data_IF_244436182647
#
_entry.id   IF_244436182647
#
_cell.length_a   1.000
_cell.length_b   1.000
_cell.length_c   1.000
_cell.angle_alpha   90.00
_cell.angle_beta   90.00
_cell.angle_gamma   90.00
#
_symmetry.space_group_name_H-M   'P 1'
#
loop_
_entity.id
_entity.type
_entity.pdbx_description
1 polymer ?
#
# COMPACT_ATOMS: atom_id res chain seq x y z
N UNK A 1 10.95 4.14 -10.28
CA UNK A 1 9.82 3.11 -10.03
C UNK A 1 8.85 2.72 -11.09
N UNK A 2 9.38 1.60 -11.30
CA UNK A 2 8.72 0.72 -12.20
C UNK A 2 7.45 1.26 -12.47
N UNK A 3 7.30 1.62 -14.14
CA UNK A 3 6.11 1.42 -15.17
C UNK A 3 4.98 0.42 -14.71
N UNK A 4 4.03 0.84 -13.71
CA UNK A 4 3.41 -0.08 -13.69
C UNK A 4 2.42 0.47 -13.85
N UNK A 5 1.54 0.20 -15.36
CA UNK A 5 0.34 0.66 -16.03
C UNK A 5 -0.92 0.62 -15.21
N UNK A 6 -0.89 0.06 -14.33
CA UNK A 6 -2.63 -0.58 -13.81
C UNK A 6 -3.33 0.65 -12.84
N UNK A 7 -2.72 1.38 -12.65
CA UNK A 7 -3.51 3.12 -12.37
C UNK A 7 -3.92 3.71 -13.53
N UNK A 8 -3.16 3.88 -14.65
CA UNK A 8 -3.66 4.52 -15.82
C UNK A 8 -4.33 3.74 -16.94
N UNK A 9 -4.32 2.31 -16.57
CA UNK A 9 -5.71 1.42 -17.33
C UNK A 9 -6.72 1.57 -16.43
N UNK A 10 -6.58 1.28 -14.64
CA UNK A 10 -8.13 1.46 -14.13
C UNK A 10 -8.29 2.52 -14.30
N UNK A 11 -7.69 3.79 -14.64
CA UNK A 11 -8.64 5.15 -14.76
C UNK A 11 -9.26 4.89 -15.83
N UNK A 12 -8.52 4.24 -17.15
CA UNK A 12 -9.39 4.40 -18.30
C UNK A 12 -10.73 3.73 -18.26
N UNK A 13 -10.22 2.55 -17.97
CA UNK A 13 -11.66 1.60 -17.40
C UNK A 13 -12.91 2.18 -16.73
N UNK A 14 -12.70 3.03 -15.82
CA UNK A 14 -13.66 3.40 -14.91
C UNK A 14 -13.73 4.48 -15.19
N UNK A 15 -13.15 5.38 -15.90
CA UNK A 15 -13.96 6.54 -16.84
C UNK A 15 -14.90 6.07 -18.28
N UNK A 16 -14.59 5.23 -19.08
CA UNK A 16 -15.14 4.45 -20.27
C UNK A 16 -16.43 3.73 -19.51
N UNK A 17 -16.56 3.08 -18.29
CA UNK A 17 -17.72 2.57 -17.21
C UNK A 17 -18.48 3.53 -17.14
N UNK A 18 -18.26 4.98 -16.73
CA UNK A 18 -18.81 5.92 -16.31
C UNK A 18 -19.28 6.74 -17.75
N UNK A 19 -18.77 6.83 -18.89
CA UNK A 19 -19.08 7.40 -19.83
C UNK A 19 -20.11 6.46 -20.72
N UNK A 20 -20.56 4.87 -19.90
CA UNK A 20 -21.56 4.08 -20.32
C UNK A 20 -22.58 4.24 -19.63
N UNK A 21 -22.85 5.30 -18.56
CA UNK A 21 -23.82 5.26 -17.25
C UNK A 21 -23.67 3.66 -16.69
N UNK A 22 -22.59 3.29 -16.18
CA UNK A 22 -22.82 2.02 -15.58
C UNK A 22 -22.63 2.11 -13.73
N UNK A 23 -22.07 3.70 -13.36
CA UNK A 23 -22.19 4.42 -12.43
C UNK A 23 -23.58 4.40 -11.72
N UNK A 24 -24.48 4.94 -12.89
CA UNK A 24 -25.58 5.09 -12.29
C UNK A 24 -26.90 4.58 -13.73
N UNK A 25 -26.87 3.11 -13.45
CA UNK A 25 -28.14 2.04 -14.17
C UNK A 25 -29.09 2.87 -14.17
N UNK A 26 -29.64 3.33 -13.56
CA UNK A 26 -31.41 3.37 -13.43
C UNK A 26 -31.44 4.63 -14.21
N UNK A 27 -30.48 5.54 -14.68
CA UNK A 27 -30.43 6.67 -15.51
C UNK A 27 -29.14 6.85 -17.12
N UNK A 28 -29.13 5.48 -17.23
CA UNK A 28 -27.90 4.47 -18.08
C UNK A 28 -28.09 5.35 -19.70
N UNK A 29 -29.57 5.72 -19.83
CA UNK A 29 -30.53 6.08 -20.85
C UNK A 29 -29.30 7.94 -20.93
N UNK A 30 -29.18 8.36 -20.16
CA UNK A 30 -28.59 10.04 -20.38
C UNK A 30 -26.99 10.17 -20.83
N UNK A 31 -26.78 9.00 -20.87
CA UNK A 31 -24.81 8.42 -21.06
C UNK A 31 -25.06 7.48 -22.64
N UNK A 32 -26.13 7.40 -23.64
CA UNK A 32 -26.28 6.55 -24.23
C UNK A 32 -27.03 7.31 -25.42
N UNK A 33 -26.50 7.35 -27.00
CA UNK A 33 -27.17 7.87 -27.77
C UNK A 33 -28.40 7.48 -28.73
N UNK A 34 -28.78 6.01 -28.14
CA UNK A 34 -29.76 4.88 -28.46
C UNK A 34 -30.69 4.83 -27.13
N UNK A 35 -31.87 4.97 -27.92
CA UNK A 35 -32.71 5.16 -26.85
C UNK A 35 -32.20 3.02 -26.19
N UNK A 36 -32.19 3.14 -25.10
CA UNK A 36 -31.54 2.09 -24.19
C UNK A 36 -32.09 1.40 -23.23
N UNK A 37 -33.04 0.83 -22.64
CA UNK A 37 -33.94 0.86 -21.00
C UNK A 37 -33.20 -1.29 -21.18
N UNK A 38 -32.45 -1.28 -19.74
CA UNK A 38 -32.04 -2.41 -19.59
C UNK A 38 -32.83 -2.99 -19.11
N UNK A 39 -32.86 -4.41 -19.24
CA UNK A 39 -33.46 -5.58 -18.77
C UNK A 39 -33.27 -5.80 -17.38
N UNK A 40 -33.65 -6.40 -16.65
CA UNK A 40 -33.49 -6.86 -15.36
C UNK A 40 -32.10 -7.21 -15.06
N UNK A 41 -32.04 -8.38 -15.85
CA UNK A 41 -30.72 -9.23 -16.19
C UNK A 41 -29.55 -8.33 -15.93
N UNK A 42 -29.92 -7.71 -17.31
CA UNK A 42 -28.57 -6.39 -17.38
C UNK A 42 -28.57 -5.18 -16.62
N UNK A 43 -29.23 -4.62 -15.60
CA UNK A 43 -29.49 -3.76 -14.58
C UNK A 43 -28.27 -4.43 -13.25
N UNK A 44 -28.48 -5.98 -13.01
CA UNK A 44 -27.98 -6.37 -12.33
C UNK A 44 -26.29 -6.49 -12.90
N UNK A 45 -26.24 -7.13 -14.29
CA UNK A 45 -24.92 -6.94 -14.60
C UNK A 45 -24.00 -6.16 -14.76
N UNK A 46 -24.78 -4.79 -14.75
CA UNK A 46 -24.47 -3.36 -14.93
C UNK A 46 -24.21 -3.06 -13.54
N UNK A 47 -24.58 -3.41 -12.40
CA UNK A 47 -24.51 -3.41 -10.75
C UNK A 47 -23.01 -3.97 -10.59
N UNK A 48 -22.84 -5.01 -11.00
CA UNK A 48 -22.08 -6.10 -10.58
C UNK A 48 -20.71 -5.54 -11.38
N UNK A 49 -20.27 -5.17 -13.01
CA UNK A 49 -19.74 -4.48 -13.18
C UNK A 49 -18.96 -3.01 -12.72
N UNK A 50 -20.01 -2.47 -12.48
CA UNK A 50 -19.45 -1.50 -11.69
C UNK A 50 -18.64 -1.43 -10.30
N UNK A 51 -19.56 -2.46 -9.56
CA UNK A 51 -18.63 -3.07 -8.18
C UNK A 51 -17.62 -3.65 -8.65
N UNK A 52 -17.04 -4.27 -9.12
CA UNK A 52 -15.85 -5.21 -9.55
C UNK A 52 -15.02 -4.01 -10.21
N UNK A 53 -15.44 -3.08 -10.81
CA UNK A 53 -14.33 -2.19 -11.73
C UNK A 53 -14.14 -0.91 -9.94
N UNK A 54 -15.02 -0.69 -9.05
CA UNK A 54 -14.73 -0.16 -8.01
C UNK A 54 -13.70 -0.87 -7.23
N UNK A 55 -13.93 -2.31 -7.01
CA UNK A 55 -13.02 -2.96 -6.33
C UNK A 55 -11.58 -2.63 -6.55
N UNK A 56 -11.34 -2.87 -8.32
CA UNK A 56 -10.14 -3.21 -9.11
C UNK A 56 -9.79 -1.69 -8.68
N UNK A 57 -10.08 -0.64 -8.98
CA UNK A 57 -9.89 0.78 -8.97
C UNK A 57 -9.28 0.85 -7.72
N UNK A 58 -9.62 0.73 -6.29
CA UNK A 58 -9.74 0.78 -5.19
C UNK A 58 -8.28 -0.49 -4.45
N UNK A 59 -8.10 -1.28 -5.15
CA UNK A 59 -6.84 -2.21 -5.01
C UNK A 59 -5.67 -1.13 -5.54
N UNK A 60 -5.89 -1.03 -6.74
CA UNK A 60 -5.00 -0.07 -7.58
C UNK A 60 -4.58 1.01 -7.05
N UNK A 61 -5.32 1.82 -6.42
CA UNK A 61 -5.23 2.71 -5.77
C UNK A 61 -4.37 3.17 -4.74
N UNK A 62 -5.02 2.16 -3.74
CA UNK A 62 -4.46 1.68 -2.32
C UNK A 62 -3.11 1.05 -2.07
N UNK A 63 -2.60 -0.08 -3.52
CA UNK A 63 -1.29 -0.41 -3.53
C UNK A 63 -0.18 0.37 -4.03
N UNK A 64 -0.88 1.57 -4.76
CA UNK A 64 -0.14 2.77 -5.33
C UNK A 64 0.23 4.09 -4.54
N UNK A 65 -0.33 3.67 -2.99
CA UNK A 65 -0.40 4.94 -2.11
C UNK A 65 -0.77 6.07 -2.36
N UNK A 66 -2.26 6.26 -3.72
CA UNK A 66 -2.79 7.27 -4.20
C UNK A 66 -4.31 7.21 -3.75
N UNK A 67 -4.76 8.29 -3.29
CA UNK A 67 -6.51 8.51 -2.68
C UNK A 67 -7.32 7.67 -4.10
N UNK A 68 -8.61 7.44 -2.86
CA UNK A 68 -9.26 6.66 -3.74
C UNK A 68 -10.09 7.74 -5.37
N UNK A 69 -10.46 7.01 -6.30
CA UNK A 69 -10.74 7.83 -7.37
C UNK A 69 -12.35 7.76 -6.97
N UNK A 70 -12.94 6.93 -5.78
CA UNK A 70 -14.65 7.23 -5.87
C UNK A 70 -15.17 6.44 -4.30
N UNK A 71 -14.51 7.72 -3.22
CA UNK A 71 -15.28 7.69 -2.04
C UNK A 71 -16.20 7.46 -1.81
N UNK A 72 -17.45 8.28 -2.33
CA UNK A 72 -18.57 8.63 -2.07
C UNK A 72 -19.37 7.90 -3.53
N UNK A 73 -19.57 6.93 -3.64
CA UNK A 73 -20.78 6.03 -4.96
C UNK A 73 -21.70 6.05 -4.34
N UNK A 74 -23.16 6.30 -4.72
CA UNK A 74 -24.22 5.77 -4.63
C UNK A 74 -24.66 4.28 -4.63
N UNK A 75 -24.55 3.94 -6.11
CA UNK A 75 -24.61 2.68 -6.47
C UNK A 75 -23.73 1.67 -5.74
N UNK A 76 -22.50 2.08 -5.53
CA UNK A 76 -22.00 1.19 -4.18
C UNK A 76 -22.63 0.91 -2.71
N UNK A 77 -22.89 2.22 -2.33
CA UNK A 77 -23.79 2.12 -1.41
C UNK A 77 -25.33 1.58 -1.30
N UNK A 78 -25.45 1.53 -2.28
CA UNK A 78 -27.31 0.60 -2.70
C UNK A 78 -26.70 -0.66 -2.64
N UNK A 79 -25.74 -1.28 -3.53
CA UNK A 79 -25.08 -2.25 -3.87
C UNK A 79 -24.29 -3.24 -2.40
N UNK A 80 -24.63 -2.88 -1.43
CA UNK A 80 -23.87 -2.79 -0.08
C UNK A 80 -24.58 -3.47 1.18
N UNK A 81 -26.01 -2.73 0.60
CA UNK A 81 -27.36 -2.96 1.00
C UNK A 81 -28.17 -3.93 0.57
N UNK A 82 -28.39 -5.21 1.35
CA UNK A 82 -28.99 -6.37 1.02
C UNK A 82 -30.55 -6.04 0.73
N UNK A 83 -31.46 -6.85 0.12
CA UNK A 83 -32.95 -6.50 -0.35
C UNK A 83 -33.51 -5.48 -0.94
N UNK A 84 -32.37 -4.42 -1.94
CA UNK A 84 -33.01 -3.74 -2.77
C UNK A 84 -32.58 -4.23 -4.31
N UNK A 85 -32.55 -3.47 -5.44
CA UNK A 85 -32.55 -3.40 -6.67
C UNK A 85 -31.40 -4.06 -7.31
N UNK A 86 -30.36 -3.20 -6.55
CA UNK A 86 -28.61 -3.43 -6.23
C UNK A 86 -28.33 -4.00 -5.82
N UNK A 87 -29.11 -5.19 -4.73
CA UNK A 87 -28.03 -6.67 -4.32
C UNK A 87 -27.17 -7.17 -5.18
N UNK A 88 -26.02 -7.26 -5.03
CA UNK A 88 -24.66 -8.26 -5.42
C UNK A 88 -25.09 -9.73 -4.77
N UNK A 89 -24.33 -10.50 -5.24
CA UNK A 89 -24.12 -11.92 -4.63
C UNK A 89 -23.51 -11.95 -3.29
N UNK A 90 -23.64 -12.53 -2.37
CA UNK A 90 -22.97 -12.18 -0.66
C UNK A 90 -21.12 -12.03 -0.62
N UNK A 91 -20.43 -12.83 -1.69
CA UNK A 91 -19.44 -13.10 -1.57
C UNK A 91 -18.49 -11.57 -2.55
N UNK A 92 -19.26 -11.12 -2.91
CA UNK A 92 -19.07 -9.56 -3.72
C UNK A 92 -19.18 -8.70 -3.11
N UNK A 93 -20.09 -8.54 -2.36
CA UNK A 93 -21.13 -7.80 -1.22
C UNK A 93 -19.93 -7.88 -0.09
N UNK A 94 -19.52 -8.90 0.77
CA UNK A 94 -18.72 -8.33 1.65
C UNK A 94 -17.42 -7.78 0.85
N UNK A 95 -16.76 -8.39 -0.37
CA UNK A 95 -15.20 -7.98 -0.63
C UNK A 95 -15.86 -6.38 -0.85
N UNK A 96 -16.57 -5.74 -1.06
CA UNK A 96 -17.28 -4.60 -1.66
C UNK A 96 -17.35 -4.23 -0.32
N UNK A 97 -18.06 -4.39 0.59
CA UNK A 97 -18.11 -3.49 1.92
C UNK A 97 -16.66 -3.30 2.60
N UNK A 98 -15.45 -4.29 2.58
CA UNK A 98 -14.19 -3.95 3.08
C UNK A 98 -13.61 -3.01 1.85
N UNK A 99 -13.72 -3.02 0.57
CA UNK A 99 -13.01 -2.01 0.12
C UNK A 99 -13.66 -0.46 -0.14
N UNK A 100 -14.54 -0.34 0.44
CA UNK A 100 -15.67 0.60 0.74
C UNK A 100 -15.29 1.24 1.86
N UNK A 101 -14.67 0.65 2.83
CA UNK A 101 -14.56 0.95 3.83
C UNK A 101 -13.11 1.28 4.02
N UNK A 102 -12.14 0.84 3.00
CA UNK A 102 -10.30 1.20 2.82
C UNK A 102 -10.41 2.39 2.21
N UNK A 103 -11.80 2.43 1.08
CA UNK A 103 -11.87 4.04 0.23
C UNK A 103 -11.66 5.24 1.35
N UNK A 104 -12.91 4.87 2.08
CA UNK A 104 -13.31 5.54 3.70
C UNK A 104 -11.89 6.08 4.63
N UNK A 105 -11.01 5.12 4.76
CA UNK A 105 -10.06 5.36 5.20
C UNK A 105 -9.15 6.06 4.64
N UNK A 106 -8.69 5.64 3.63
CA UNK A 106 -7.76 6.33 2.40
C UNK A 106 -8.40 8.02 2.41
N UNK A 107 -9.74 8.24 2.02
CA UNK A 107 -10.24 9.38 1.93
C UNK A 107 -10.03 10.26 3.10
N UNK A 108 -10.14 10.08 4.32
CA UNK A 108 -9.70 10.08 5.24
C UNK A 108 -8.67 10.79 5.63
N UNK A 109 -8.19 10.02 5.59
CA UNK A 109 -6.18 10.27 5.55
C UNK A 109 -5.92 11.41 5.05
N UNK A 110 -6.04 10.92 3.68
CA UNK A 110 -5.50 11.78 2.34
C UNK A 110 -5.69 13.13 2.94
N UNK A 111 -7.16 13.77 3.15
CA UNK A 111 -7.30 15.10 4.07
C UNK A 111 -6.51 15.60 4.79
N UNK A 112 -5.78 14.92 5.77
CA UNK A 112 -5.03 14.96 6.62
C UNK A 112 -3.41 15.90 6.13
N UNK A 113 -3.56 14.62 5.12
CA UNK A 113 -1.65 15.06 4.47
C UNK A 113 -1.55 16.34 3.43
N UNK A 114 -2.84 16.84 3.55
CA UNK A 114 -2.99 18.35 2.49
C UNK A 114 -1.75 19.28 3.26
N UNK A 115 -0.71 18.70 3.08
CA UNK A 115 0.20 19.82 3.70
C UNK A 115 1.59 19.57 2.29
N UNK A 116 1.66 20.86 1.84
CA UNK A 116 3.04 20.87 0.60
C UNK A 116 3.81 19.27 0.94
N UNK A 117 3.97 19.41 2.10
CA UNK A 117 5.36 18.43 2.26
C UNK A 117 4.91 16.98 2.49
N UNK A 118 3.23 16.59 2.70
CA UNK A 118 2.54 14.95 3.08
C UNK A 118 2.70 15.38 4.47
N UNK A 119 3.26 15.98 5.29
CA UNK A 119 3.32 16.65 6.69
C UNK A 119 1.63 16.19 7.09
N UNK A 120 1.05 15.78 8.17
CA UNK A 120 -0.58 16.18 8.54
C UNK A 120 -0.35 17.50 9.59
N UNK A 121 -1.28 18.01 9.06
CA UNK A 121 -1.69 19.66 10.36
C UNK A 121 -1.86 18.89 11.58
N UNK A 122 -1.15 19.79 12.25
CA UNK A 122 -0.84 19.23 13.66
C UNK A 122 -2.32 19.42 14.67
N UNK A 123 -3.56 18.70 14.16
CA UNK A 123 -5.00 19.40 15.05
C UNK A 123 -5.73 18.00 15.00
N UNK A 124 -5.80 17.75 16.52
CA UNK A 124 -6.91 16.78 16.58
C UNK A 124 -7.11 15.00 16.20
N UNK A 125 -6.31 14.46 15.91
CA UNK A 125 -5.96 13.24 15.38
C UNK A 125 -6.32 11.99 16.27
N UNK A 126 -6.83 11.89 17.57
CA UNK A 126 -6.57 10.87 18.38
C UNK A 126 -8.49 10.23 17.46
N UNK A 127 -9.24 10.97 17.89
CA UNK A 127 -10.43 10.48 17.77
C UNK A 127 -11.11 10.24 16.43
N UNK A 128 -10.73 10.58 15.42
CA UNK A 128 -11.00 9.45 14.13
C UNK A 128 -10.32 8.66 13.53
N UNK A 129 -8.99 8.56 14.46
CA UNK A 129 -8.11 7.24 14.44
C UNK A 129 -9.34 5.69 15.15
N UNK A 130 -9.57 6.44 15.95
CA UNK A 130 -10.53 5.35 17.09
C UNK A 130 -11.80 5.27 16.53
N UNK A 131 -12.10 6.24 15.75
CA UNK A 131 -13.75 5.77 15.15
C UNK A 131 -13.76 5.08 14.04
N UNK A 132 -12.58 5.10 13.34
CA UNK A 132 -12.13 3.84 11.93
C UNK A 132 -11.85 2.48 12.64
N UNK A 133 -11.19 2.75 14.11
CA UNK A 133 -10.82 1.21 14.29
C UNK A 133 -12.44 0.44 14.73
N UNK A 134 -13.19 1.13 15.92
CA UNK A 134 -14.43 1.31 16.28
C UNK A 134 -15.21 0.57 14.92
N UNK A 135 -15.35 1.22 13.93
CA UNK A 135 -15.98 1.21 12.49
C UNK A 135 -15.62 -0.41 12.15
N UNK A 136 -14.39 -0.39 12.06
CA UNK A 136 -13.46 -1.73 11.49
C UNK A 136 -13.89 -3.14 12.54
N UNK A 137 -14.08 -3.01 13.86
CA UNK A 137 -14.71 -3.94 14.81
C UNK A 137 -16.28 -4.32 14.37
N UNK A 138 -16.81 -3.18 14.22
CA UNK A 138 -18.21 -3.25 13.41
C UNK A 138 -18.40 -4.22 11.80
N UNK A 139 -17.77 -3.74 11.22
CA UNK A 139 -17.59 -4.24 10.05
C UNK A 139 -17.34 -5.45 10.00
N UNK A 140 -16.54 -5.87 11.17
CA UNK A 140 -15.53 -7.62 11.09
C UNK A 140 -16.89 -8.41 12.23
N UNK A 141 -17.88 -7.97 12.88
CA UNK A 141 -18.65 -8.09 12.84
C UNK A 141 -19.88 -8.51 12.30
N UNK A 142 -20.11 -7.63 11.43
CA UNK A 142 -21.48 -7.79 10.82
C UNK A 142 -20.96 -8.85 9.08
N UNK A 143 -19.87 -8.36 8.92
CA UNK A 143 -19.45 -9.80 7.97
C UNK A 143 -19.74 -11.44 8.72
N UNK A 144 -19.07 -11.42 9.75
CA UNK A 144 -19.31 -12.76 10.66
C UNK A 144 -18.37 -13.87 10.31
N UNK A 145 -19.22 -15.24 11.11
CA UNK A 145 -17.64 -15.91 11.04
C UNK A 145 -18.16 -16.92 9.94
N UNK A 146 -19.34 -16.74 8.65
CA UNK A 146 -19.99 -17.21 7.40
C UNK A 146 -19.24 -17.18 6.60
N UNK A 147 -18.28 -15.58 6.53
CA UNK A 147 -17.33 -15.25 5.06
C UNK A 147 -16.53 -16.53 4.90
N UNK A 148 -16.05 -16.57 3.56
CA UNK A 148 -14.78 -17.24 3.25
C UNK A 148 -13.42 -16.75 4.12
N UNK A 149 -12.75 -17.34 4.20
CA UNK A 149 -11.08 -17.19 5.10
C UNK A 149 -10.72 -16.00 3.92
N UNK A 150 -10.91 -15.33 2.35
CA UNK A 150 -10.49 -14.69 1.81
C UNK A 150 -11.19 -13.39 2.22
N UNK A 151 -11.80 -13.28 2.47
CA UNK A 151 -12.84 -12.08 3.23
C UNK A 151 -12.35 -11.89 4.75
N UNK A 152 -11.69 -13.14 5.56
CA UNK A 152 -11.04 -12.91 6.45
C UNK A 152 -9.29 -11.99 6.27
N UNK A 153 -9.05 -12.64 5.70
CA UNK A 153 -7.44 -12.16 4.85
C UNK A 153 -8.05 -10.88 4.36
N UNK A 154 -8.58 -10.58 3.88
CA UNK A 154 -8.89 -8.66 3.13
C UNK A 154 -9.31 -7.92 4.40
N UNK A 155 -9.85 -8.16 5.58
CA UNK A 155 -10.01 -7.83 7.07
C UNK A 155 -8.66 -7.86 7.30
N UNK A 156 -7.85 -8.76 7.89
CA UNK A 156 -6.59 -8.83 8.31
C UNK A 156 -5.85 -7.55 7.50
N UNK A 157 -6.07 -7.79 5.82
CA UNK A 157 -5.50 -6.60 5.21
C UNK A 157 -5.70 -5.05 5.85
N UNK A 158 -6.90 -4.93 6.13
CA UNK A 158 -7.62 -2.92 6.39
C UNK A 158 -7.11 -3.06 7.59
N UNK A 159 -7.34 -4.39 8.25
CA UNK A 159 -6.90 -4.04 9.99
C UNK A 159 -5.28 -3.38 10.12
N UNK A 160 -4.46 -4.34 8.77
CA UNK A 160 -3.07 -3.73 9.27
C UNK A 160 -2.70 -2.53 8.36
N UNK A 161 -3.17 -1.93 7.47
CA UNK A 161 -2.94 -0.88 7.00
C UNK A 161 -3.57 0.32 7.27
N UNK A 162 -5.11 0.29 8.36
CA UNK A 162 -5.92 1.30 8.98
C UNK A 162 -4.54 1.10 10.43
N UNK A 163 -3.78 0.54 10.70
CA UNK A 163 -3.23 0.73 11.84
C UNK A 163 -1.71 1.04 11.62
N UNK A 164 -1.35 1.08 10.22
CA UNK A 164 -0.12 1.61 9.96
C UNK A 164 -0.06 3.45 9.69
N UNK A 165 -1.27 4.13 9.55
CA UNK A 165 -1.56 5.41 9.75
C UNK A 165 -0.91 5.86 11.07
N UNK A 166 -0.71 5.00 12.03
CA UNK A 166 -0.25 5.90 13.06
C UNK A 166 1.52 5.81 13.19
N UNK A 167 2.05 5.76 12.00
CA UNK A 167 2.76 6.54 11.20
C UNK A 167 2.84 7.80 11.57
N UNK A 168 2.33 8.51 11.02
CA UNK A 168 2.10 9.63 10.33
C UNK A 168 1.65 10.58 11.54
N UNK A 169 1.33 9.69 13.44
CA UNK A 169 1.04 10.89 14.47
C UNK A 169 2.70 10.98 14.73
N UNK A 170 2.44 12.33 15.40
CA UNK A 170 3.46 13.11 15.36
C UNK A 170 4.41 12.07 16.79
N UNK A 171 5.40 11.89 16.38
CA UNK A 171 7.00 11.30 16.71
C UNK A 171 7.23 11.32 18.38
N UNK A 172 6.34 11.10 19.40
CA UNK A 172 6.49 11.12 20.76
C UNK A 172 5.24 11.04 21.77
N UNK A 173 4.20 10.49 20.92
CA UNK A 173 2.79 10.13 21.93
C UNK A 173 2.36 8.98 21.90
N UNK A 174 2.29 8.81 23.01
CA UNK A 174 1.93 7.34 23.70
C UNK A 174 0.80 6.63 22.81
N UNK A 175 0.09 7.10 22.39
CA UNK A 175 -0.83 6.78 21.09
C UNK A 175 -0.56 6.66 20.01
N UNK A 176 0.43 6.85 19.50
CA UNK A 176 1.61 6.92 18.43
C UNK A 176 2.22 4.97 18.70
N UNK A 177 3.12 4.91 19.63
CA UNK A 177 3.42 3.67 20.31
C UNK A 177 2.57 2.70 20.63
N UNK A 178 1.11 2.74 21.25
CA UNK A 178 0.49 1.71 21.42
C UNK A 178 -0.57 1.42 19.59
N UNK A 179 -0.71 2.51 18.96
CA UNK A 179 -0.66 1.94 17.70
C UNK A 179 0.12 1.42 16.73
N UNK A 180 1.46 1.91 16.81
CA UNK A 180 2.01 1.21 16.13
C UNK A 180 2.68 -0.28 16.71
N UNK A 181 2.40 -0.56 18.31
CA UNK A 181 2.77 -1.90 18.82
C UNK A 181 1.08 -2.53 18.07
N UNK A 182 0.02 -2.17 18.00
CA UNK A 182 -1.39 -2.89 17.42
C UNK A 182 -1.23 -2.90 15.73
N UNK A 183 -0.59 -2.18 14.94
CA UNK A 183 -0.18 -2.46 13.75
C UNK A 183 1.28 -3.52 13.46
N UNK A 184 1.98 -3.87 14.37
CA UNK A 184 2.76 -4.88 14.37
C UNK A 184 2.02 -6.16 14.74
N UNK A 185 0.99 -6.22 15.48
CA UNK A 185 0.30 -7.49 15.68
C UNK A 185 -0.68 -7.54 14.62
N UNK A 186 -1.70 -6.77 14.13
CA UNK A 186 -2.30 -7.26 12.81
C UNK A 186 -1.34 -7.62 11.46
N UNK A 187 -0.23 -7.15 11.89
CA UNK A 187 0.45 -7.32 10.94
C UNK A 187 0.71 -9.01 10.65
N UNK A 188 1.62 -9.42 11.97
CA UNK A 188 1.74 -10.74 12.45
C UNK A 188 0.66 -11.66 11.77
N UNK A 189 -0.91 -11.14 11.92
CA UNK A 189 -2.23 -11.72 11.75
C UNK A 189 -2.10 -12.11 10.53
N UNK A 190 -2.37 -11.03 9.74
CA UNK A 190 -2.08 -11.07 8.00
C UNK A 190 -1.55 -12.01 7.46
N UNK A 191 -0.26 -12.10 7.87
CA UNK A 191 0.65 -12.71 7.73
C UNK A 191 0.56 -14.49 7.90
N UNK A 192 0.09 -14.81 9.05
CA UNK A 192 -0.51 -15.67 9.47
C UNK A 192 -1.44 -16.58 8.67
N UNK A 193 -2.71 -15.50 8.53
CA UNK A 193 -3.65 -16.18 7.70
C UNK A 193 -3.62 -16.23 6.13
N UNK A 194 -2.53 -15.23 6.01
CA UNK A 194 -1.99 -16.14 4.40
C UNK A 194 -1.10 -16.90 4.61
N UNK A 195 -0.58 -17.24 5.34
CA UNK A 195 0.13 -18.29 5.02
C UNK A 195 -0.37 -20.19 5.49
N UNK A 196 -1.50 -19.10 6.17
CA UNK A 196 -2.68 -20.94 6.57
C UNK A 196 -3.26 -20.82 5.40
N UNK A 197 -3.50 -20.32 4.68
CA UNK A 197 -4.51 -20.38 3.73
C UNK A 197 -3.83 -21.11 1.96
N UNK A 198 -2.54 -20.13 2.16
CA UNK A 198 -2.03 -20.64 1.09
C UNK A 198 -1.04 -22.23 1.26
N UNK A 199 -0.71 -22.61 2.96
CA UNK A 199 -0.68 -23.88 2.87
C UNK A 199 -1.57 -25.12 2.17
N UNK A 200 -2.66 -24.65 2.56
CA UNK A 200 -4.29 -25.12 2.09
C UNK A 200 -4.29 -25.61 0.59
N UNK A 201 -4.47 -24.33 0.12
CA UNK A 201 -5.32 -23.63 -1.33
C UNK A 201 -4.41 -22.83 -2.49
N UNK A 202 -2.80 -23.03 -2.06
CA UNK A 202 -1.75 -22.15 -3.07
C UNK A 202 -2.23 -20.87 -3.11
N UNK A 203 -2.51 -20.23 -2.11
CA UNK A 203 -3.20 -18.68 -2.45
C UNK A 203 -2.74 -17.71 -2.79
N UNK A 204 -1.12 -18.18 -2.77
CA UNK A 204 -0.18 -16.92 -2.93
C UNK A 204 -0.06 -16.83 -4.38
N UNK A 205 -0.35 -17.78 -5.36
CA UNK A 205 -0.28 -17.76 -6.66
C UNK A 205 -1.33 -16.88 -7.68
N UNK A 206 -2.69 -17.12 -7.22
CA UNK A 206 -3.68 -16.79 -7.44
C UNK A 206 -4.51 -15.29 -7.18
N UNK A 207 -3.75 -14.73 -5.94
CA UNK A 207 -4.45 -13.57 -5.76
C UNK A 207 -3.74 -12.34 -6.44
N UNK A 208 -4.65 -11.14 -5.99
CA UNK A 208 -4.23 -10.05 -6.75
C UNK A 208 -3.56 -9.55 -6.36
N UNK A 209 -2.60 -8.53 -7.01
CA UNK A 209 -1.46 -8.20 -7.11
C UNK A 209 -1.60 -7.06 -5.78
N UNK A 210 -2.50 -6.46 -4.94
CA UNK A 210 -2.27 -5.61 -4.13
C UNK A 210 -2.21 -6.86 -2.93
N UNK A 211 -2.35 -8.17 -3.08
CA UNK A 211 -1.73 -8.66 -1.79
C UNK A 211 -0.22 -9.05 -1.30
N UNK A 212 0.59 -8.81 -2.41
CA UNK A 212 1.90 -8.82 -2.39
C UNK A 212 2.35 -7.60 -2.05
N UNK A 213 1.89 -6.44 -2.64
CA UNK A 213 2.20 -5.46 -2.21
C UNK A 213 2.45 -4.96 -0.64
N UNK A 214 0.56 -5.33 0.15
CA UNK A 214 0.63 -5.26 1.41
C UNK A 214 1.36 -6.53 2.20
N UNK A 215 1.80 -7.42 1.59
CA UNK A 215 3.19 -8.28 2.20
C UNK A 215 3.93 -7.94 2.25
N UNK A 216 4.33 -7.23 0.81
CA UNK A 216 5.58 -6.67 1.15
C UNK A 216 6.05 -5.43 2.48
N UNK A 217 4.46 -4.40 2.48
CA UNK A 217 4.65 -3.78 3.67
C UNK A 217 4.33 -4.11 4.84
N UNK A 218 4.00 -5.48 5.28
CA UNK A 218 3.46 -6.23 6.29
C UNK A 218 5.11 -6.60 6.59
N UNK A 219 6.17 -7.18 5.93
CA UNK A 219 7.62 -7.20 6.45
C UNK A 219 8.13 -6.30 6.60
N UNK A 220 7.93 -5.02 5.45
CA UNK A 220 8.80 -3.87 6.14
C UNK A 220 8.33 -3.15 7.80
N UNK A 221 6.60 -3.34 7.95
CA UNK A 221 6.49 -2.80 9.08
C UNK A 221 6.88 -3.77 9.88
N UNK A 222 6.80 -4.87 10.14
CA UNK A 222 7.72 -5.94 11.35
C UNK A 222 9.17 -5.55 11.08
N UNK A 223 9.95 -5.40 10.39
CA UNK A 223 11.30 -5.21 10.31
C UNK A 223 11.66 -4.04 10.87
N UNK A 224 10.91 -2.81 10.67
CA UNK A 224 11.12 -1.68 11.75
C UNK A 224 10.38 -1.60 12.84
N UNK A 225 9.61 -2.68 13.03
CA UNK A 225 9.05 -2.75 14.72
C UNK A 225 10.52 -3.41 15.51
N UNK A 226 10.72 -4.48 15.06
CA UNK A 226 11.63 -5.41 15.61
C UNK A 226 12.76 -4.48 15.88
N UNK A 227 13.29 -3.94 15.21
CA UNK A 227 14.76 -2.55 14.74
C UNK A 227 14.90 -1.43 15.20
N UNK A 228 13.75 -1.31 15.97
CA UNK A 228 13.29 0.22 16.69
C UNK A 228 13.34 0.16 18.44
N UNK A 229 13.13 1.33 18.82
CA UNK A 229 13.23 1.44 20.41
C UNK A 229 11.98 0.68 20.76
N UNK A 230 10.89 0.49 20.16
CA UNK A 230 9.70 -0.58 20.30
C UNK A 230 10.06 -2.16 20.38
N UNK A 231 11.25 -2.33 19.83
CA UNK A 231 11.61 -4.17 20.14
C UNK A 231 11.53 -4.07 21.19
N UNK A 232 11.56 -3.72 22.43
CA UNK A 232 11.58 -4.15 23.89
C UNK A 232 10.21 -4.55 24.37
N UNK A 233 9.39 -3.85 23.57
CA UNK A 233 8.04 -3.96 23.67
C UNK A 233 6.68 -5.34 22.84
N UNK A 234 7.57 -6.28 22.03
CA UNK A 234 7.38 -7.17 21.25
C UNK A 234 7.98 -8.06 21.02
N UNK A 235 7.14 -9.32 20.79
CA UNK A 235 8.03 -10.79 20.53
C UNK A 235 8.89 -10.61 18.99
N UNK A 236 10.30 -10.62 19.54
CA UNK A 236 11.13 -10.27 18.25
C UNK A 236 11.39 -11.56 17.38
N UNK A 237 11.15 -12.90 17.87
CA UNK A 237 11.32 -14.01 17.58
C UNK A 237 10.17 -13.98 16.75
N UNK A 238 9.03 -14.42 17.34
CA UNK A 238 8.16 -14.27 16.15
C UNK A 238 7.32 -13.24 15.47
N UNK A 239 8.51 -12.05 15.35
CA UNK A 239 8.74 -11.17 14.23
C UNK A 239 9.31 -11.56 13.34
N UNK A 240 10.54 -12.08 13.14
CA UNK A 240 11.83 -13.12 12.78
C UNK A 240 11.47 -13.62 11.96
N UNK A 241 10.40 -14.69 12.63
CA UNK A 241 9.66 -15.72 11.79
C UNK A 241 8.54 -15.35 11.16
N UNK A 242 7.76 -14.72 11.55
CA UNK A 242 6.59 -14.07 10.36
C UNK A 242 7.39 -13.34 9.35
N UNK A 243 8.54 -12.83 9.15
CA UNK A 243 9.46 -12.06 8.05
C UNK A 243 9.50 -12.90 7.33
N UNK A 244 10.43 -13.86 8.07
CA UNK A 244 10.76 -15.32 6.83
C UNK A 244 9.60 -15.80 5.94
N UNK A 245 8.97 -16.28 7.10
CA UNK A 245 7.16 -16.47 6.19
C UNK A 245 7.08 -15.71 5.28
N UNK A 246 6.93 -14.22 4.97
CA UNK A 246 6.74 -13.03 3.88
C UNK A 246 8.03 -12.83 3.34
N UNK A 247 9.13 -13.73 3.24
CA UNK A 247 10.42 -14.18 2.10
C UNK A 247 9.34 -15.38 1.42
N UNK A 248 9.02 -16.69 2.13
CA UNK A 248 8.89 -17.63 1.30
C UNK A 248 7.42 -17.17 0.34
N UNK A 249 6.66 -16.80 0.97
CA UNK A 249 5.27 -16.65 0.34
C UNK A 249 5.78 -15.42 -0.81
N UNK A 250 6.93 -14.76 -1.14
CA UNK A 250 7.08 -13.94 -2.07
C UNK A 250 8.19 -14.28 -2.89
N UNK A 251 8.53 -15.46 -2.70
CA UNK A 251 9.54 -16.96 -3.67
C UNK A 251 8.58 -17.76 -4.24
N UNK A 252 7.30 -17.84 -3.59
CA UNK A 252 6.39 -19.01 -4.34
C UNK A 252 5.92 -18.08 -5.16
N UNK A 253 5.41 -16.51 -4.79
CA UNK A 253 4.43 -15.66 -5.93
C UNK A 253 5.47 -15.09 -7.09
N UNK A 254 6.48 -15.71 -7.37
CA UNK A 254 7.20 -15.03 -8.58
C UNK A 254 6.94 -16.35 -9.99
N UNK A 255 6.69 -16.06 -10.92
CA UNK A 255 6.45 -16.52 -12.17
C UNK A 255 7.16 -15.85 -13.06
N UNK A 256 8.17 -15.31 -13.30
CA UNK A 256 9.30 -15.00 -14.26
C UNK A 256 10.35 -14.91 -13.35
N UNK A 257 11.61 -14.81 -13.93
CA UNK A 257 12.90 -14.62 -13.39
C UNK A 257 13.29 -13.07 -13.25
N UNK A 258 13.18 -12.49 -12.52
CA UNK A 258 13.16 -11.15 -12.17
C UNK A 258 12.09 -10.66 -12.90
N UNK A 259 11.48 -10.86 -12.64
CA UNK A 259 9.50 -10.25 -12.24
C UNK A 259 9.70 -9.31 -11.42
N UNK A 260 8.39 -8.29 -10.97
CA UNK A 260 8.09 -7.71 -10.45
C UNK A 260 8.26 -7.84 -8.84
N UNK A 261 7.97 -9.05 -8.70
CA UNK A 261 7.73 -9.95 -7.52
C UNK A 261 8.92 -10.27 -6.79
N UNK A 262 10.00 -10.91 -7.43
CA UNK A 262 11.23 -11.47 -7.52
C UNK A 262 12.14 -10.41 -7.05
N UNK A 263 12.01 -9.37 -7.92
CA UNK A 263 12.53 -8.06 -7.23
C UNK A 263 12.22 -7.57 -5.62
N UNK A 264 11.09 -7.49 -5.49
CA UNK A 264 10.92 -7.00 -4.30
C UNK A 264 10.93 -8.32 -3.54
N UNK A 265 10.95 -9.25 -3.55
CA UNK A 265 11.17 -10.04 -2.49
C UNK A 265 13.14 -9.84 -2.29
N UNK A 266 13.85 -9.87 -3.30
CA UNK A 266 15.30 -9.65 -3.10
C UNK A 266 15.88 -8.23 -2.28
N UNK A 267 14.79 -7.06 -2.59
CA UNK A 267 14.89 -5.67 -2.03
C UNK A 267 14.85 -6.22 -0.69
N UNK A 268 13.26 -6.77 -0.34
CA UNK A 268 13.06 -7.13 1.24
C UNK A 268 14.22 -7.73 1.67
N UNK A 269 14.80 -8.79 1.21
CA UNK A 269 15.99 -9.54 1.82
C UNK A 269 17.08 -8.78 2.24
N UNK A 270 17.35 -7.99 1.32
CA UNK A 270 18.55 -6.92 1.58
C UNK A 270 18.47 -6.07 1.96
N UNK A 271 17.21 -5.24 2.58
CA UNK A 271 16.90 -4.59 3.59
C UNK A 271 16.78 -5.00 4.70
N UNK A 272 16.30 -6.21 5.10
CA UNK A 272 16.67 -6.94 6.32
C UNK A 272 18.05 -7.18 6.70
N UNK A 273 19.09 -7.10 6.30
CA UNK A 273 20.66 -7.50 6.28
C UNK A 273 21.27 -5.66 6.90
N UNK A 274 20.47 -4.65 6.26
CA UNK A 274 20.98 -3.39 6.61
C UNK A 274 20.23 -3.00 8.10
N UNK A 275 19.07 -3.54 8.25
CA UNK A 275 18.17 -3.24 9.74
C UNK A 275 19.09 -4.01 10.64
N UNK A 276 19.46 -5.08 10.49
CA UNK A 276 20.28 -5.88 11.38
C UNK A 276 21.14 -5.53 12.05
N UNK A 277 22.01 -5.45 10.74
CA UNK A 277 23.23 -4.58 11.26
C UNK A 277 23.50 -3.28 11.72
N UNK A 278 22.47 -2.35 11.77
CA UNK A 278 22.46 -1.07 12.53
C UNK A 278 22.02 -1.05 13.86
N UNK A 279 23.14 -0.87 14.79
CA UNK A 279 22.59 -1.10 16.29
C UNK A 279 22.09 0.54 16.98
N UNK A 280 22.32 1.89 16.13
CA UNK A 280 21.88 2.98 16.27
C UNK A 280 20.25 3.07 16.32
N UNK A 281 19.63 2.05 15.72
CA UNK A 281 18.15 2.10 15.34
C UNK A 281 17.77 1.62 16.38
N UNK A 282 17.90 0.63 16.88
CA UNK A 282 16.99 0.10 17.88
C UNK A 282 17.03 0.98 19.21
N UNK A 283 17.95 2.53 19.43
CA UNK A 283 17.39 3.59 20.03
C UNK A 283 16.39 4.55 19.08
N UNK A 284 16.14 4.69 18.67
CA UNK A 284 15.12 5.36 18.18
C UNK A 284 13.56 4.92 17.86
N UNK A 285 12.88 5.54 17.89
CA UNK A 285 11.29 5.24 17.69
C UNK A 285 11.33 4.85 15.98
N UNK A 286 10.51 4.43 15.84
CA UNK A 286 10.08 3.77 14.39
C UNK A 286 9.40 4.39 13.75
N UNK A 287 10.22 5.16 12.45
CA UNK A 287 9.81 6.28 11.88
C UNK A 287 9.47 6.32 10.22
N UNK A 288 9.13 6.72 9.44
CA UNK A 288 9.00 6.84 8.22
C UNK A 288 9.67 8.25 7.34
N UNK A 289 10.28 8.46 7.07
CA UNK A 289 11.37 9.76 5.76
C UNK A 289 9.89 10.01 4.59
N UNK A 290 9.64 9.01 4.16
CA UNK A 290 8.46 9.29 3.15
C UNK A 290 6.61 8.92 3.27
N UNK A 291 6.50 9.80 3.49
CA UNK A 291 5.38 10.64 3.58
C UNK A 291 4.02 10.61 2.91
N UNK A 292 4.14 10.95 1.71
CA UNK A 292 3.46 11.15 0.79
C UNK A 292 2.45 10.23 -0.09
N UNK A 293 2.29 8.76 -0.02
CA UNK A 293 1.98 7.46 -0.61
C UNK A 293 0.94 7.22 0.55
N UNK A 294 0.48 7.79 1.53
CA UNK A 294 -0.84 6.95 2.53
C UNK A 294 0.10 5.51 3.08
N UNK A 295 -1.39 4.70 2.91
CA UNK A 295 -0.94 3.85 3.58
C UNK A 295 0.42 2.66 2.86
N UNK A 296 0.62 2.86 1.62
CA UNK A 296 1.95 2.53 1.29
C UNK A 296 3.32 3.23 1.20
N UNK A 297 3.41 4.11 2.52
CA UNK A 297 4.02 5.33 2.65
C UNK A 297 5.50 4.04 3.41
N UNK A 298 4.83 3.05 3.75
CA UNK A 298 5.79 2.17 4.28
C UNK A 298 6.78 1.45 3.40
N UNK A 299 5.97 0.87 2.31
CA UNK A 299 6.78 0.09 1.23
C UNK A 299 7.26 1.04 0.73
N UNK A 300 7.05 2.25 0.21
CA UNK A 300 8.01 3.44 -0.67
C UNK A 300 8.90 3.78 0.70
N UNK A 301 8.95 4.31 1.67
CA UNK A 301 10.26 4.50 2.58
C UNK A 301 11.38 3.66 2.99
N UNK A 302 10.65 2.09 2.69
CA UNK A 302 12.01 0.63 2.68
C UNK A 302 12.40 1.03 1.31
N UNK A 303 11.51 0.85 0.17
CA UNK A 303 12.67 1.01 -1.21
C UNK A 303 13.62 2.71 -1.52
N UNK A 304 12.99 3.37 -0.22
CA UNK A 304 13.73 5.03 -0.32
C UNK A 304 15.24 4.13 -0.12
N UNK A 305 15.16 3.84 1.01
CA UNK A 305 15.78 3.19 1.80
C UNK A 305 17.25 2.66 1.38
N UNK A 306 16.28 1.31 0.47
CA UNK A 306 17.09 0.43 -0.39
C UNK A 306 18.20 1.51 -1.15
N UNK A 307 17.12 2.10 -1.73
CA UNK A 307 18.18 3.06 -2.96
C UNK A 307 19.29 4.16 -2.73
N UNK A 308 19.10 4.36 -1.20
CA UNK A 308 20.04 5.18 -0.73
C UNK A 308 21.24 4.26 -0.16
N UNK A 309 20.84 3.07 -0.11
CA UNK A 309 22.45 2.08 0.38
C UNK A 309 22.66 1.31 -0.94
N UNK A 310 22.57 0.96 -1.75
CA UNK A 310 22.64 0.63 -3.25
C UNK A 310 22.69 1.00 -3.69
N UNK A 311 22.22 2.48 -4.40
CA UNK A 311 21.76 2.94 -5.80
C UNK A 311 22.46 4.21 -5.64
N UNK A 312 23.23 4.97 -4.43
CA UNK A 312 23.71 6.25 -3.76
C UNK A 312 22.73 7.62 -3.97
N UNK A 313 21.49 7.05 -4.30
CA UNK A 313 20.16 8.09 -4.82
C UNK A 313 20.14 8.66 -3.48
N UNK A 314 19.84 9.75 -2.57
CA UNK A 314 19.05 10.12 -1.89
C UNK A 314 17.65 10.60 -1.93
N UNK A 315 17.00 10.22 -0.71
CA UNK A 315 15.38 10.01 -0.28
C UNK A 315 15.15 12.09 -0.85
N UNK A 316 13.85 12.11 -1.53
CA UNK A 316 13.40 13.44 -2.36
C UNK A 316 12.91 14.12 -0.98
N UNK A 317 12.56 13.93 0.28
CA UNK A 317 12.23 14.66 1.70
C UNK A 317 13.45 14.99 2.89
N UNK A 318 15.17 14.28 2.60
CA UNK A 318 16.02 14.87 2.70
C UNK A 318 17.02 16.29 1.99
N UNK A 319 16.12 16.26 0.79
CA UNK A 319 16.94 17.67 0.54
C UNK A 319 17.01 19.04 1.00
N UNK A 320 17.26 19.19 1.87
CA UNK A 320 17.39 20.80 2.51
C UNK A 320 16.49 21.71 1.56
N UNK A 321 15.00 22.40 2.60
CA UNK A 321 14.06 23.15 1.39
C UNK A 321 15.49 24.55 1.14
N UNK A 322 16.00 24.21 -0.02
CA UNK A 322 16.75 25.58 -0.38
C UNK A 322 15.65 26.24 -0.70
N UNK A 323 15.20 27.68 0.61
CA UNK A 323 14.84 28.81 0.72
C UNK A 323 15.00 29.53 -1.34
N UNK A 324 13.52 29.53 -1.74
CA UNK A 324 13.27 30.46 -2.95
C UNK A 324 13.97 31.67 -3.04
N UNK A 325 15.73 31.40 -3.59
CA UNK A 325 16.10 32.85 -3.60
C UNK A 325 15.61 33.17 -4.84
N UNK A 326 15.18 33.93 -5.40
CA UNK A 326 14.51 35.20 -6.72
C UNK A 326 15.49 34.34 -7.51
N UNK A 327 14.99 33.42 -9.01
CA UNK A 327 15.23 33.50 -9.71
C UNK A 327 15.77 34.86 -10.75
N UNK A 328 16.55 35.43 -11.22
CA UNK A 328 17.11 36.57 -11.92
C UNK A 328 17.23 35.66 -13.47
N UNK A 329 16.54 36.00 -14.81
CA UNK A 329 17.24 34.65 -15.53
C UNK A 329 18.18 35.52 -16.44
N UNK A 330 19.42 34.89 -16.50
CA UNK A 330 20.32 35.51 -17.75
C UNK A 330 20.74 34.19 -18.37
N UNK A 331 20.36 33.76 -19.83
CA UNK A 331 21.41 32.92 -20.71
C UNK A 331 22.52 32.01 -20.85
N UNK A 332 21.80 31.21 -21.40
CA UNK A 332 22.63 30.17 -21.57
C UNK A 332 24.07 30.48 -22.93
N UNK A 333 24.63 29.56 -22.98
CA UNK A 333 25.84 28.53 -22.80
C UNK A 333 27.08 28.14 -23.07
N UNK A 334 28.37 28.08 -22.56
CA UNK A 334 29.58 27.67 -23.40
C UNK A 334 30.35 27.12 -22.26
N UNK A 335 30.25 25.28 -22.81
CA UNK A 335 31.36 24.44 -22.50
C UNK A 335 32.70 24.71 -22.97
N UNK A 336 34.05 24.36 -22.92
CA UNK A 336 34.28 23.16 -22.61
C UNK A 336 35.54 22.64 -21.21
N UNK A 337 35.52 21.75 -20.96
CA UNK A 337 36.94 20.88 -21.61
C UNK A 337 36.90 19.51 -20.16
N UNK A 338 37.49 18.65 -20.66
CA UNK A 338 37.54 17.05 -19.71
C UNK A 338 38.36 17.31 -18.81
N UNK A 339 38.88 17.08 -18.27
CA UNK A 339 40.00 16.11 -17.11
C UNK A 339 39.55 14.77 -16.47
N UNK A 340 40.75 14.38 -16.98
CA UNK A 340 41.10 12.63 -16.46
C UNK A 340 41.28 12.74 -15.13
N UNK A 341 40.99 12.04 -13.92
CA UNK A 341 41.46 11.09 -12.69
C UNK A 341 41.02 9.91 -12.38
N UNK A 342 41.72 9.34 -12.55
CA UNK A 342 42.08 8.16 -11.89
C UNK A 342 41.80 7.56 -10.39
N UNK A 343 42.06 6.37 -10.15
CA UNK A 343 41.58 5.13 -9.41
C UNK A 343 42.54 4.80 -8.38
N UNK A 344 41.88 4.34 -7.00
CA UNK A 344 43.56 4.07 -6.46
C UNK A 344 42.59 2.53 -6.32
N UNK A 345 43.47 1.68 -5.37
CA UNK A 345 43.18 0.00 -5.81
C UNK A 345 43.05 -0.63 -4.70
N UNK A 346 42.60 -2.07 -5.11
CA UNK A 346 41.25 -3.30 -5.02
C UNK A 346 42.24 -4.06 -3.76
N UNK A 347 42.32 -4.32 -1.94
CA UNK A 347 42.14 -5.37 -1.62
C UNK A 347 40.92 -5.47 -0.53
N UNK A 348 40.20 -6.73 -0.09
CA UNK A 348 40.58 -7.90 -0.58
C UNK A 348 38.63 -8.61 -0.35
N UNK A 349 39.27 -10.05 -1.13
CA UNK A 349 38.41 -11.08 -0.69
C UNK A 349 37.13 -11.32 0.17
N UNK A 350 36.06 -11.21 -0.54
CA UNK A 350 34.92 -12.23 0.19
C UNK A 350 33.86 -11.35 -0.31
N UNK A 351 33.93 -10.96 -2.10
CA UNK A 351 32.49 -10.77 -2.64
C UNK A 351 32.55 -11.11 -4.17
N UNK A 352 32.96 -12.74 -4.60
CA UNK A 352 32.12 -12.73 -5.38
C UNK A 352 30.79 -13.52 -5.32
N UNK A 353 29.91 -12.65 -5.73
CA UNK A 353 28.62 -13.21 -6.58
C UNK A 353 27.64 -11.99 -6.06
N UNK A 354 26.69 -11.74 -7.48
CA UNK A 354 26.30 -10.30 -7.63
C UNK A 354 27.07 -8.92 -8.02
N UNK A 355 27.25 -8.68 -9.10
CA UNK A 355 27.86 -7.57 -9.61
C UNK A 355 26.40 -6.80 -9.76
N UNK A 356 26.32 -5.63 -9.29
CA UNK A 356 24.69 -4.67 -10.37
C UNK A 356 24.76 -3.98 -11.79
N UNK A 357 24.57 -4.66 -12.70
CA UNK A 357 24.46 -4.31 -13.71
C UNK A 357 22.97 -3.81 -14.48
N UNK A 358 22.33 -3.42 -13.35
CA UNK A 358 20.79 -3.46 -13.55
C UNK A 358 20.99 -1.53 -13.09
N UNK A 359 21.38 -0.98 -12.32
CA UNK A 359 21.16 0.37 -11.45
C UNK A 359 20.74 1.10 -12.47
N UNK A 360 21.22 1.91 -13.75
CA UNK A 360 21.00 2.65 -14.57
C UNK A 360 19.92 2.27 -16.09
N UNK A 361 18.38 2.61 -15.53
CA UNK A 361 17.51 3.31 -16.60
C UNK A 361 16.52 3.39 -15.88
#
# INVERSE_FOLDING_TARGET
MWKDPSLLIISVARSAAMQNGLHRPETMQDFQRVKTQLAPEEFHAAVKLWAGCYIAAQSVTTSAGQPSLSSNDWTIDRACEPGNNYTVPDNLRYHLLIQRFLARVDEAMSKRTCSPTGHPVQRESDGLMRLLECDLEDLERWIGKEAGEAHHIALAMVSMQLRSYYFFESSATEMRKQGLLRAYSAALNFISKIANEDAKNDFIKYVPNIYYQILNTAGMLVMKIINSSYARYVDIEEGKRSFNIVLSLLRRAILEDNDLRGRGGKILAQLWIIHHSRTIRRGQEPNLKVQSRLGASVLHDGLWAWREEFGGQTSPASRPSDSFSSLTPSLLPTSPAQSIQQRPPAASEFAILFSPAWIRC
#
